data_IF_069154544852
#
_entry.id   IF_069154544852
#
_cell.length_a   1.000
_cell.length_b   1.000
_cell.length_c   1.000
_cell.angle_alpha   90.00
_cell.angle_beta   90.00
_cell.angle_gamma   90.00
#
_symmetry.space_group_name_H-M   'P 1'
#
loop_
_entity.id
_entity.type
_entity.pdbx_description
1 polymer ?
#
# COMPACT_ATOMS: atom_id res chain seq x y z
N UNK A 1 23.40 34.88 17.54
CA UNK A 1 23.73 33.57 16.33
C UNK A 1 23.65 32.51 17.08
N UNK A 2 22.99 31.33 17.35
CA UNK A 2 22.24 29.81 18.20
C UNK A 2 23.70 29.07 17.53
N UNK A 3 24.23 28.90 18.00
CA UNK A 3 25.41 27.48 17.68
C UNK A 3 24.71 26.52 17.65
N UNK A 4 24.61 25.93 16.53
CA UNK A 4 23.83 24.44 16.09
C UNK A 4 24.98 23.49 16.58
N UNK A 5 24.61 23.09 17.76
CA UNK A 5 25.96 21.72 18.71
C UNK A 5 25.41 20.57 17.14
N UNK A 6 26.64 20.44 16.51
CA UNK A 6 26.47 19.03 15.80
C UNK A 6 26.79 18.01 16.66
N UNK A 7 25.81 17.10 16.01
CA UNK A 7 25.86 15.68 16.67
C UNK A 7 26.99 15.14 16.49
N UNK A 8 27.40 14.73 17.73
CA UNK A 8 29.02 13.63 17.86
C UNK A 8 28.55 12.67 17.13
N UNK A 9 29.73 11.81 16.54
CA UNK A 9 29.82 10.56 15.53
C UNK A 9 28.84 9.49 16.04
N UNK A 10 29.12 9.07 17.64
CA UNK A 10 28.28 7.91 18.35
C UNK A 10 26.50 8.19 18.41
N UNK A 11 26.24 9.34 18.40
CA UNK A 11 24.56 9.71 17.85
C UNK A 11 24.17 9.88 16.41
N UNK A 12 24.54 10.23 15.48
CA UNK A 12 24.78 9.80 13.83
C UNK A 12 24.72 8.23 13.64
N UNK A 13 25.37 7.61 14.59
CA UNK A 13 25.72 5.72 14.30
C UNK A 13 24.60 5.46 15.51
N UNK A 14 23.68 5.88 16.38
CA UNK A 14 22.55 5.32 16.93
C UNK A 14 21.68 5.74 16.00
N UNK A 15 21.14 7.02 15.61
CA UNK A 15 20.36 7.26 14.35
C UNK A 15 20.23 6.26 13.27
N UNK A 16 21.46 6.06 12.94
CA UNK A 16 21.18 5.64 11.26
C UNK A 16 20.81 4.00 12.02
N UNK A 17 21.73 3.56 13.06
CA UNK A 17 20.78 1.80 13.16
C UNK A 17 19.75 1.60 13.53
N UNK A 18 18.87 2.68 14.16
CA UNK A 18 17.23 3.10 14.29
C UNK A 18 16.68 3.06 12.98
N UNK A 19 17.28 3.40 12.27
CA UNK A 19 16.50 3.95 11.13
C UNK A 19 16.51 2.58 9.55
N UNK A 20 18.40 1.86 10.30
CA UNK A 20 18.14 0.98 9.14
C UNK A 20 17.12 -1.10 10.02
N UNK A 21 16.82 -0.31 11.38
CA UNK A 21 15.59 -1.21 11.77
C UNK A 21 14.41 -1.32 11.44
N UNK A 22 13.95 -0.12 11.25
CA UNK A 22 13.02 0.52 10.68
C UNK A 22 12.44 0.15 9.44
N UNK A 23 13.44 0.20 8.59
CA UNK A 23 14.19 -0.68 7.30
C UNK A 23 13.84 -2.03 6.77
N UNK A 24 14.09 -2.38 7.69
CA UNK A 24 14.13 -4.04 7.95
C UNK A 24 12.33 -4.56 8.29
N UNK A 25 12.06 -4.03 9.38
CA UNK A 25 10.71 -4.22 10.02
C UNK A 25 9.78 -3.63 9.06
N UNK A 26 10.09 -2.51 7.91
CA UNK A 26 8.73 -2.66 7.11
C UNK A 26 8.39 -3.30 6.27
N UNK A 27 8.98 -4.46 6.12
CA UNK A 27 8.53 -5.83 5.27
C UNK A 27 7.41 -6.23 6.25
N UNK A 28 8.22 -6.46 7.13
CA UNK A 28 6.80 -7.32 8.53
C UNK A 28 5.79 -6.51 8.85
N UNK A 29 5.57 -4.92 8.86
CA UNK A 29 4.81 -3.70 8.91
C UNK A 29 3.78 -4.04 7.69
N UNK A 30 4.39 -4.49 6.60
CA UNK A 30 3.53 -4.88 5.39
C UNK A 30 2.72 -5.98 4.90
N UNK A 31 3.56 -7.10 6.08
CA UNK A 31 3.08 -8.79 6.00
C UNK A 31 1.67 -8.61 7.33
N UNK A 32 2.14 -7.93 8.08
CA UNK A 32 1.43 -7.71 9.24
C UNK A 32 -0.25 -7.09 8.73
N UNK A 33 -0.26 -5.87 8.18
CA UNK A 33 -1.01 -5.28 7.77
C UNK A 33 -2.18 -6.13 6.77
N UNK A 34 -1.61 -7.09 6.13
CA UNK A 34 -2.22 -7.82 4.80
C UNK A 34 -2.71 -9.35 5.83
N UNK A 35 -2.46 -9.67 7.10
CA UNK A 35 -2.47 -10.47 7.58
C UNK A 35 -1.75 -11.85 7.67
N UNK A 36 -1.05 -11.59 7.01
CA UNK A 36 0.25 -12.84 6.23
C UNK A 36 0.91 -13.30 7.69
N UNK A 37 1.02 -12.60 8.62
CA UNK A 37 2.04 -13.13 9.59
C UNK A 37 0.92 -13.97 10.32
N UNK A 38 2.00 -15.06 11.14
CA UNK A 38 1.17 -15.95 11.93
C UNK A 38 2.01 -16.19 13.54
N UNK A 39 1.51 -16.97 14.70
CA UNK A 39 2.04 -17.35 15.61
C UNK A 39 2.91 -16.28 16.53
N UNK A 40 3.88 -16.56 16.71
CA UNK A 40 4.98 -15.82 17.58
C UNK A 40 5.49 -14.45 16.97
N UNK A 41 5.46 -14.55 15.23
CA UNK A 41 6.45 -13.73 14.37
C UNK A 41 5.11 -12.49 14.21
N UNK A 42 3.97 -12.85 14.25
CA UNK A 42 3.00 -11.68 14.62
C UNK A 42 2.86 -11.20 15.89
N UNK A 43 2.75 -11.79 16.93
CA UNK A 43 3.24 -11.07 17.98
C UNK A 43 3.89 -10.05 18.31
N UNK A 44 5.01 -10.37 18.14
CA UNK A 44 6.80 -9.67 18.42
C UNK A 44 5.90 -8.45 17.37
N UNK A 45 5.30 -8.04 15.80
CA UNK A 45 5.48 -7.48 15.36
C UNK A 45 4.75 -6.34 16.04
N UNK A 46 3.43 -6.90 16.53
CA UNK A 46 2.08 -6.42 17.30
C UNK A 46 2.83 -5.59 18.73
N UNK A 47 3.54 -6.11 18.83
CA UNK A 47 4.24 -5.60 20.61
C UNK A 47 5.36 -4.53 19.96
N UNK A 48 5.81 -4.52 18.91
CA UNK A 48 6.74 -3.43 17.94
C UNK A 48 5.86 -1.85 17.93
N UNK A 49 4.87 -2.08 17.37
CA UNK A 49 4.15 -1.33 16.37
C UNK A 49 3.39 -0.33 17.81
N UNK A 50 3.29 -1.49 18.76
CA UNK A 50 2.49 -0.43 20.32
C UNK A 50 3.29 0.20 20.51
N UNK A 51 4.56 0.39 20.53
CA UNK A 51 5.56 0.95 20.81
C UNK A 51 6.45 1.87 20.21
N UNK A 52 6.45 1.91 19.01
CA UNK A 52 6.40 2.78 17.67
C UNK A 52 5.91 3.73 17.02
N UNK A 53 5.94 4.67 16.97
CA UNK A 53 5.18 5.80 16.66
C UNK A 53 5.43 5.62 14.89
N UNK A 54 6.59 5.44 14.28
CA UNK A 54 6.97 5.47 12.92
C UNK A 54 6.25 4.25 12.17
N UNK A 55 6.21 2.99 12.74
CA UNK A 55 5.22 1.66 12.38
C UNK A 55 4.39 1.92 12.75
N UNK A 56 4.02 2.48 13.53
CA UNK A 56 2.25 2.06 14.00
C UNK A 56 1.65 3.47 13.13
N UNK A 57 2.34 4.46 12.79
CA UNK A 57 2.14 5.50 11.37
C UNK A 57 1.69 4.92 10.23
N UNK A 58 2.95 4.02 9.88
CA UNK A 58 2.91 3.48 8.48
C UNK A 58 2.19 1.77 8.50
N UNK A 59 1.54 1.77 9.34
CA UNK A 59 0.47 0.64 9.79
C UNK A 59 -0.98 1.15 9.32
N UNK A 60 -1.02 2.41 9.93
CA UNK A 60 -2.27 3.36 9.89
C UNK A 60 -2.52 3.37 8.40
N UNK A 61 -1.27 4.21 7.63
CA UNK A 61 -1.57 4.28 6.58
C UNK A 61 -1.32 3.29 5.43
N UNK A 62 -1.12 2.33 5.77
CA UNK A 62 -1.45 0.91 4.81
C UNK A 62 -3.13 0.55 4.91
N UNK A 63 -3.29 0.30 6.41
CA UNK A 63 -4.95 0.04 6.44
C UNK A 63 -5.85 0.92 5.40
N UNK A 64 -5.55 2.59 5.60
CA UNK A 64 -6.29 3.37 4.73
C UNK A 64 -6.45 3.36 3.61
N UNK A 65 -4.99 2.85 2.92
CA UNK A 65 -4.75 2.42 1.30
C UNK A 65 -5.91 1.16 0.89
N UNK A 66 -5.66 0.58 1.87
CA UNK A 66 -6.83 -0.53 1.93
C UNK A 66 -8.12 -0.89 1.67
N UNK A 67 -8.14 0.04 2.62
CA UNK A 67 -9.55 0.60 2.66
C UNK A 67 -9.81 1.13 1.68
N UNK A 68 -9.41 2.25 0.77
CA UNK A 68 -9.84 3.60 -0.16
C UNK A 68 -9.70 2.51 -0.92
N UNK A 69 -8.92 1.64 -1.63
CA UNK A 69 -9.17 0.45 -2.66
C UNK A 69 -9.87 0.07 -2.57
N UNK A 70 -10.42 -0.94 -1.79
CA UNK A 70 -11.82 -1.84 -1.40
C UNK A 70 -12.81 -1.14 -2.04
N UNK A 71 -13.08 0.10 -0.99
CA UNK A 71 -14.26 1.03 -1.89
C UNK A 71 -13.98 1.63 -2.97
N UNK A 72 -13.12 1.04 -4.40
CA UNK A 72 -12.93 2.34 -5.49
C UNK A 72 -13.74 1.70 -6.43
N UNK A 73 -14.72 2.57 -7.09
CA UNK A 73 -15.79 1.91 -7.81
C UNK A 73 -15.11 1.20 -9.01
N UNK A 74 -14.16 0.85 -9.38
CA UNK A 74 -13.35 0.22 -10.10
C UNK A 74 -12.40 -0.95 -10.28
N UNK A 75 -12.39 -1.56 -8.75
CA UNK A 75 -12.26 -2.57 -8.16
C UNK A 75 -13.14 -3.83 -8.01
N UNK A 76 -14.22 -3.92 -8.69
CA UNK A 76 -14.75 -5.17 -9.25
C UNK A 76 -14.96 -4.82 -10.66
N UNK A 77 -14.51 -6.16 -11.58
CA UNK A 77 -14.16 -5.46 -12.59
C UNK A 77 -15.79 -5.51 -12.95
N UNK A 78 -16.02 -4.99 -14.13
CA UNK A 78 -17.62 -4.67 -14.41
C UNK A 78 -18.63 -6.23 -14.80
N UNK A 79 -19.97 -6.63 -14.25
CA UNK A 79 -19.93 -7.44 -14.57
C UNK A 79 -20.36 -8.05 -15.92
N UNK A 80 -20.01 -9.18 -16.05
CA UNK A 80 -20.19 -9.53 -17.52
C UNK A 80 -21.40 -9.49 -18.16
N UNK A 81 -22.45 -9.09 -17.48
CA UNK A 81 -23.86 -8.67 -17.92
C UNK A 81 -23.61 -6.74 -18.78
N UNK A 82 -23.16 -6.23 -17.75
CA UNK A 82 -22.71 -4.76 -17.81
C UNK A 82 -21.69 -4.57 -19.11
N UNK A 83 -20.54 -5.21 -19.49
CA UNK A 83 -19.42 -5.29 -20.18
C UNK A 83 -20.08 -5.47 -21.71
N UNK A 84 -21.14 -6.71 -21.64
CA UNK A 84 -22.26 -6.95 -22.71
C UNK A 84 -22.42 -5.72 -23.39
N UNK A 85 -23.89 -5.32 -22.47
CA UNK A 85 -24.62 -4.17 -22.90
C UNK A 85 -23.75 -2.99 -23.32
N UNK A 86 -22.42 -2.63 -22.36
CA UNK A 86 -21.28 -1.40 -23.19
C UNK A 86 -20.94 -1.68 -24.35
N UNK A 87 -20.44 -3.45 -24.60
CA UNK A 87 -20.39 -3.35 -25.42
C UNK A 87 -20.90 -3.51 -27.12
N UNK A 88 -22.45 -3.76 -26.98
CA UNK A 88 -23.75 -3.23 -27.57
C UNK A 88 -23.93 -2.30 -27.79
N UNK A 89 -23.69 -1.37 -26.77
CA UNK A 89 -24.12 0.17 -27.16
C UNK A 89 -23.20 0.79 -28.06
N UNK A 90 -21.92 0.30 -27.88
CA UNK A 90 -20.84 0.71 -28.91
C UNK A 90 -21.02 1.00 -30.21
N UNK A 91 -21.82 -0.72 -30.79
CA UNK A 91 -21.94 -1.52 -31.84
C UNK A 91 -23.23 -0.44 -32.32
N UNK A 92 -24.21 0.03 -31.71
CA UNK A 92 -25.22 0.63 -31.91
C UNK A 92 -24.53 2.14 -32.13
N UNK A 93 -23.79 2.98 -31.59
CA UNK A 93 -23.12 4.59 -31.91
C UNK A 93 -21.94 4.23 -32.67
N UNK A 94 -21.33 3.25 -33.58
CA UNK A 94 -20.28 2.88 -34.33
C UNK A 94 -21.09 3.12 -35.74
N UNK A 95 -20.77 4.32 -36.84
CA UNK A 95 -20.80 4.22 -37.65
C UNK A 95 -20.44 3.15 -38.94
N UNK A 96 -21.24 2.13 -39.50
CA UNK A 96 -20.75 1.29 -40.77
C UNK A 96 -19.65 1.76 -41.61
N UNK A 97 -18.30 1.42 -41.58
CA UNK A 97 -16.93 1.74 -42.15
C UNK A 97 -16.13 1.78 -41.05
N UNK A 98 -15.73 1.69 -40.36
CA UNK A 98 -14.88 2.35 -39.42
C UNK A 98 -14.75 0.65 -38.56
N UNK A 99 -15.23 -1.02 -39.08
CA UNK A 99 -14.85 -2.09 -38.46
C UNK A 99 -13.83 -2.13 -39.59
N UNK A 100 -11.79 -1.90 -38.91
CA UNK A 100 -11.09 -2.51 -39.35
C UNK A 100 -11.03 -4.28 -39.39
N UNK A 101 -10.58 -5.26 -40.31
CA UNK A 101 -10.66 -6.23 -40.09
C UNK A 101 -9.65 -7.29 -39.10
N UNK A 102 -9.94 -7.81 -37.86
CA UNK A 102 -8.54 -8.33 -37.15
C UNK A 102 -7.94 -9.39 -37.84
N UNK A 103 -6.94 -9.37 -37.54
CA UNK A 103 -6.08 -10.74 -38.24
C UNK A 103 -5.72 -10.91 -36.59
#
# INVERSE_FOLDING_TARGET
MKRQRVPGPGRVWAECREQIRHVRLRGDVEAYADGQLTGAHRMRVAAHIACCWACSGSLQLLRLIKVSLRHHPQRTPPSLASARVRRFAHHLTTPPGQVRPRR
#
